data_IF_071422603606
#
_entry.id   IF_071422603606
#
_cell.length_a   1.000
_cell.length_b   1.000
_cell.length_c   1.000
_cell.angle_alpha   90.00
_cell.angle_beta   90.00
_cell.angle_gamma   90.00
#
_symmetry.space_group_name_H-M   'P 1'
#
loop_
_entity.id
_entity.type
_entity.pdbx_description
1 polymer ?
#
# COMPACT_ATOMS: atom_id res chain seq x y z
N UNK A 1 -38.11 -68.65 9.57
CA UNK A 1 -37.41 -67.89 8.80
C UNK A 1 -37.06 -66.06 9.31
N UNK A 2 -35.86 -65.86 9.60
CA UNK A 2 -35.53 -64.78 10.51
C UNK A 2 -34.95 -64.30 9.25
N UNK A 3 -35.70 -62.89 9.09
CA UNK A 3 -35.62 -61.88 7.96
C UNK A 3 -34.44 -60.55 8.62
N UNK A 4 -33.10 -60.87 8.33
CA UNK A 4 -32.29 -59.81 8.83
C UNK A 4 -32.55 -58.71 8.19
N UNK A 5 -32.95 -57.45 8.72
CA UNK A 5 -33.15 -55.98 7.99
C UNK A 5 -31.79 -55.31 8.12
N UNK A 6 -30.28 -54.96 7.22
CA UNK A 6 -29.51 -54.19 7.00
C UNK A 6 -29.90 -52.69 7.00
N UNK A 7 -29.59 -51.91 7.63
CA UNK A 7 -29.94 -50.42 7.54
C UNK A 7 -28.73 -50.32 7.19
N UNK A 8 -28.17 -49.57 6.36
CA UNK A 8 -27.25 -48.85 5.49
C UNK A 8 -27.01 -47.26 5.98
N UNK A 9 -26.60 -47.02 7.61
CA UNK A 9 -26.45 -45.87 7.16
C UNK A 9 -25.82 -44.63 6.64
N UNK A 10 -25.90 -44.01 5.76
CA UNK A 10 -25.10 -43.28 4.74
C UNK A 10 -24.82 -41.87 5.31
N UNK A 11 -23.54 -41.99 6.07
CA UNK A 11 -23.24 -40.59 6.31
C UNK A 11 -22.97 -39.70 5.33
N UNK A 12 -23.59 -38.52 5.37
CA UNK A 12 -23.02 -37.52 4.28
C UNK A 12 -22.20 -36.54 5.28
N UNK A 13 -20.65 -36.89 4.75
CA UNK A 13 -19.68 -35.87 5.13
C UNK A 13 -19.84 -34.94 4.56
N UNK A 14 -20.07 -33.42 5.20
CA UNK A 14 -20.61 -32.30 4.42
C UNK A 14 -19.29 -31.84 4.27
N UNK A 15 -18.32 -31.80 3.63
CA UNK A 15 -17.04 -31.19 3.54
C UNK A 15 -17.48 -29.40 3.22
N UNK A 16 -17.25 -28.67 4.25
CA UNK A 16 -17.21 -27.38 4.27
C UNK A 16 -15.95 -26.83 3.52
N UNK A 17 -16.07 -26.92 2.10
CA UNK A 17 -15.19 -25.37 1.22
C UNK A 17 -14.97 -24.16 2.04
N UNK A 18 -13.62 -24.11 2.82
CA UNK A 18 -13.58 -22.79 3.26
C UNK A 18 -12.94 -21.88 1.83
N UNK A 19 -13.47 -21.78 1.60
CA UNK A 19 -13.26 -20.60 0.01
C UNK A 19 -12.41 -18.95 1.01
N UNK A 20 -10.69 -19.81 0.84
CA UNK A 20 -9.94 -19.04 1.40
C UNK A 20 -10.03 -17.84 -0.06
N UNK A 21 -9.97 -16.84 0.45
CA UNK A 21 -9.92 -15.84 -0.81
C UNK A 21 -8.22 -15.62 -1.27
N UNK A 22 -8.02 -15.81 -2.48
CA UNK A 22 -6.94 -15.73 -3.06
C UNK A 22 -5.94 -14.60 -3.08
N UNK A 23 -4.85 -14.79 -2.83
CA UNK A 23 -4.01 -13.48 -2.56
C UNK A 23 -3.76 -13.13 -4.07
N UNK A 24 -4.32 -11.96 -4.39
CA UNK A 24 -3.95 -11.34 -5.85
C UNK A 24 -2.48 -10.53 -5.19
N UNK A 25 -1.84 -10.36 -6.76
CA UNK A 25 -0.75 -9.62 -7.09
C UNK A 25 -0.22 -8.84 -8.37
N UNK A 26 -0.12 -7.51 -8.46
CA UNK A 26 0.27 -7.25 -9.83
C UNK A 26 1.69 -6.77 -9.31
N UNK A 27 2.95 -7.21 -10.43
CA UNK A 27 3.99 -6.98 -10.25
C UNK A 27 4.40 -5.83 -11.66
N UNK A 28 4.84 -4.64 -11.28
CA UNK A 28 4.73 -3.38 -12.29
C UNK A 28 6.71 -3.02 -12.31
N UNK A 29 7.14 -2.62 -13.73
CA UNK A 29 8.04 -2.10 -13.27
C UNK A 29 8.30 -0.17 -13.39
N UNK A 30 8.10 0.81 -12.67
CA UNK A 30 8.44 2.49 -13.03
C UNK A 30 9.62 2.52 -13.20
N UNK A 31 9.81 3.14 -14.32
CA UNK A 31 11.07 4.21 -14.34
C UNK A 31 11.06 5.39 -14.08
N UNK A 32 11.63 6.33 -13.06
CA UNK A 32 11.98 7.11 -13.00
C UNK A 32 12.79 8.05 -13.89
N UNK A 33 12.77 9.63 -14.19
CA UNK A 33 13.83 10.42 -14.70
C UNK A 33 13.79 11.43 -14.48
N UNK A 34 14.90 11.81 -14.07
CA UNK A 34 15.10 13.14 -13.93
C UNK A 34 15.97 13.92 -14.76
N UNK A 35 15.53 14.84 -15.70
CA UNK A 35 15.33 15.76 -16.23
C UNK A 35 16.03 16.82 -16.79
N UNK A 36 16.99 17.26 -15.38
CA UNK A 36 17.55 18.38 -14.90
C UNK A 36 19.17 18.18 -14.99
N UNK A 37 19.53 19.24 -14.75
CA UNK A 37 21.10 18.83 -14.30
C UNK A 37 21.57 18.80 -13.10
N UNK A 38 20.89 18.68 -12.32
CA UNK A 38 20.92 18.32 -10.91
C UNK A 38 20.54 17.39 -10.59
N UNK A 39 20.91 16.88 -9.51
CA UNK A 39 20.90 15.37 -9.02
C UNK A 39 19.38 16.31 -7.73
N UNK A 40 18.47 15.65 -7.75
CA UNK A 40 17.74 15.42 -6.68
C UNK A 40 17.63 14.49 -5.60
N UNK A 41 17.98 14.55 -4.13
CA UNK A 41 17.45 14.13 -3.18
C UNK A 41 16.13 14.32 -3.01
N UNK A 42 16.07 13.01 -2.27
CA UNK A 42 14.53 12.73 -1.74
C UNK A 42 13.19 12.87 -2.89
N UNK A 43 13.42 13.21 -4.32
CA UNK A 43 12.01 13.20 -5.16
C UNK A 43 10.89 12.66 -4.97
N UNK A 44 9.93 13.26 -4.59
CA UNK A 44 8.89 12.12 -4.53
C UNK A 44 7.86 11.71 -5.56
N UNK A 45 8.27 10.12 -6.05
CA UNK A 45 7.73 9.69 -6.86
C UNK A 45 5.97 9.08 -6.26
N UNK A 46 4.90 9.87 -7.23
CA UNK A 46 3.78 9.67 -7.01
C UNK A 46 3.04 8.88 -8.18
N UNK A 47 2.60 7.54 -7.96
CA UNK A 47 1.61 6.81 -8.60
C UNK A 47 0.34 6.23 -8.81
N UNK A 48 0.00 7.07 -9.56
CA UNK A 48 -1.96 6.95 -9.76
C UNK A 48 -2.09 5.52 -9.54
N UNK A 49 -2.88 4.89 -8.72
CA UNK A 49 -3.40 3.48 -9.06
C UNK A 49 -4.08 3.07 -9.81
N UNK A 50 -5.41 3.54 -10.06
CA UNK A 50 -6.32 3.89 -10.92
C UNK A 50 -5.53 3.35 -12.62
N UNK A 51 -4.66 4.30 -12.83
CA UNK A 51 -4.23 4.07 -14.09
C UNK A 51 -3.24 3.00 -14.69
N UNK A 52 -3.15 2.04 -13.18
CA UNK A 52 -2.24 0.80 -13.13
C UNK A 52 -3.24 -0.47 -13.68
N UNK A 53 -4.75 -0.38 -14.04
CA UNK A 53 -5.52 -1.58 -13.68
C UNK A 53 -5.13 -2.67 -13.25
N UNK A 54 -5.37 -2.32 -11.72
CA UNK A 54 -4.60 -3.32 -10.75
C UNK A 54 -5.64 -4.94 -11.37
N UNK A 55 -6.99 -4.91 -11.37
CA UNK A 55 -7.69 -6.01 -11.21
C UNK A 55 -8.35 -6.29 -9.55
N UNK A 56 -7.51 -5.66 -9.18
CA UNK A 56 -8.33 -6.06 -7.54
C UNK A 56 -7.96 -4.66 -7.12
N UNK A 57 -8.60 -4.85 -5.24
CA UNK A 57 -8.33 -4.02 -4.44
C UNK A 57 -7.31 -3.60 -4.00
N UNK A 58 -6.42 -2.84 -4.36
CA UNK A 58 -4.77 -2.65 -3.72
C UNK A 58 -5.10 -2.33 -2.31
N UNK A 59 -4.62 -3.30 -0.95
CA UNK A 59 -4.17 -2.84 0.06
C UNK A 59 -3.14 -2.98 0.54
N UNK A 60 -1.96 -3.05 0.01
CA UNK A 60 -0.55 -2.60 -0.04
C UNK A 60 0.61 -3.06 -1.17
N UNK A 61 1.48 -2.23 -1.37
CA UNK A 61 2.62 -2.18 -2.48
C UNK A 61 3.96 -2.40 -1.47
N UNK A 62 5.12 -2.99 -2.25
CA UNK A 62 6.22 -3.32 -2.47
C UNK A 62 6.93 -2.50 -3.03
N UNK A 63 7.81 -1.58 -2.93
CA UNK A 63 8.82 -1.13 -3.71
C UNK A 63 9.76 -1.56 -3.68
N UNK A 64 11.05 -1.53 -4.78
CA UNK A 64 12.16 -2.34 -4.90
C UNK A 64 13.35 -1.55 -6.18
N UNK A 65 14.23 -0.78 -5.68
CA UNK A 65 15.28 -0.40 -6.29
C UNK A 65 16.50 -1.29 -6.33
N UNK A 66 16.58 -2.65 -7.12
CA UNK A 66 17.01 -3.97 -7.11
C UNK A 66 16.92 -4.82 -6.08
N UNK A 67 17.48 -4.56 -4.72
CA UNK A 67 17.50 -5.69 -4.10
C UNK A 67 17.05 -4.98 -2.62
N UNK A 68 17.19 -3.35 -3.20
CA UNK A 68 16.58 -2.71 -1.44
C UNK A 68 15.10 -1.95 -1.80
N UNK A 69 14.51 -2.28 -0.55
CA UNK A 69 13.34 -2.16 -0.30
C UNK A 69 12.97 -0.67 -0.12
N UNK A 70 12.44 0.26 -0.63
CA UNK A 70 11.85 1.75 -0.50
C UNK A 70 10.96 1.88 0.11
N UNK A 71 10.86 1.98 1.62
CA UNK A 71 9.89 2.84 1.81
C UNK A 71 8.59 3.66 1.36
N UNK A 72 7.33 3.12 1.15
CA UNK A 72 5.89 3.37 0.33
C UNK A 72 5.17 3.92 1.04
N UNK A 73 4.26 4.59 0.54
CA UNK A 73 3.19 4.50 1.38
C UNK A 73 1.60 4.73 0.60
N UNK A 74 0.86 4.05 0.72
CA UNK A 74 -0.82 4.45 -0.04
C UNK A 74 -1.83 5.23 0.70
N UNK A 75 -1.83 5.99 -0.23
CA UNK A 75 -3.10 7.09 0.01
C UNK A 75 -4.26 7.04 -0.46
N UNK A 76 -5.38 7.40 0.45
CA UNK A 76 -7.03 6.96 0.23
C UNK A 76 -7.22 8.90 0.23
N UNK A 77 -7.22 9.45 -0.84
CA UNK A 77 -7.29 11.03 -1.45
C UNK A 77 -8.66 11.33 -0.95
N UNK A 78 -9.55 10.29 -1.54
CA UNK A 78 -11.12 10.80 -1.59
C UNK A 78 -12.13 9.82 0.00
N UNK A 79 -11.03 9.11 0.56
CA UNK A 79 -11.86 8.31 1.88
C UNK A 79 -12.81 7.43 1.45
N UNK A 80 -12.93 7.25 0.34
CA UNK A 80 -13.17 6.24 -0.24
C UNK A 80 -12.76 4.67 0.37
N UNK A 81 -11.99 4.46 1.25
CA UNK A 81 -11.82 3.43 1.91
C UNK A 81 -10.60 2.33 0.13
N UNK A 82 -10.43 2.80 -0.50
CA UNK A 82 -9.68 2.62 -1.91
C UNK A 82 -8.70 3.41 -1.87
N UNK A 83 -7.24 2.79 -2.06
CA UNK A 83 -6.24 3.47 -2.36
C UNK A 83 -5.96 4.33 -3.87
N UNK A 84 -5.81 5.50 -4.16
CA UNK A 84 -6.03 6.13 -5.12
C UNK A 84 -4.32 6.58 -5.70
N UNK A 85 -3.57 6.67 -4.64
CA UNK A 85 -2.03 6.54 -5.09
C UNK A 85 -1.17 5.98 -4.21
N UNK A 86 0.32 5.69 -5.16
CA UNK A 86 0.98 5.01 -4.33
C UNK A 86 2.57 6.30 -4.43
N UNK A 87 2.89 6.57 -3.06
CA UNK A 87 4.17 7.09 -3.19
C UNK A 87 5.15 7.02 -2.32
N UNK A 88 6.54 6.91 -2.95
CA UNK A 88 7.65 6.69 -2.33
C UNK A 88 8.59 7.81 -2.94
N UNK A 89 9.86 7.93 -2.18
CA UNK A 89 10.70 8.97 -2.57
C UNK A 89 11.95 8.30 -3.32
N UNK A 90 12.79 8.85 -4.10
CA UNK A 90 13.96 8.38 -4.81
C UNK A 90 15.22 9.71 -4.92
N UNK A 91 16.18 9.42 -4.94
CA UNK A 91 17.33 10.02 -5.00
C UNK A 91 17.94 9.92 -6.50
N UNK A 92 17.83 10.77 -7.35
CA UNK A 92 17.85 10.49 -8.88
C UNK A 92 18.99 11.49 -9.42
N UNK A 93 20.05 10.91 -9.80
CA UNK A 93 21.50 11.53 -10.50
C UNK A 93 20.68 12.95 -11.82
N UNK A 94 21.77 13.74 -11.51
CA UNK A 94 21.56 14.70 -12.63
C UNK A 94 21.22 14.38 -14.27
N UNK A 95 20.48 14.51 -14.81
CA UNK A 95 19.74 13.94 -16.15
C UNK A 95 19.74 12.27 -15.79
N UNK A 96 19.67 11.27 -15.30
CA UNK A 96 19.69 10.18 -14.65
C UNK A 96 18.40 9.11 -14.64
N UNK A 97 18.35 8.26 -14.65
CA UNK A 97 17.38 7.40 -14.60
C UNK A 97 17.52 6.48 -13.51
N UNK A 98 15.99 6.06 -12.51
CA UNK A 98 16.12 4.70 -12.13
C UNK A 98 15.14 4.08 -12.40
N UNK A 99 14.98 2.72 -11.87
CA UNK A 99 13.91 1.49 -12.35
C UNK A 99 13.58 1.27 -10.91
N UNK A 100 12.16 1.04 -10.44
CA UNK A 100 11.66 0.25 -9.29
C UNK A 100 10.78 -1.06 -9.99
N UNK A 101 10.53 -1.86 -8.89
CA UNK A 101 9.95 -2.84 -9.00
C UNK A 101 8.45 -2.77 -8.41
N UNK A 102 7.52 -2.85 -8.54
CA UNK A 102 6.60 -2.32 -7.63
C UNK A 102 5.51 -3.57 -7.43
N UNK A 103 5.02 -3.94 -6.69
CA UNK A 103 4.06 -5.38 -6.05
C UNK A 103 3.15 -4.49 -5.36
N UNK A 104 2.16 -4.58 -6.17
CA UNK A 104 0.64 -4.30 -5.44
C UNK A 104 0.28 -5.64 -5.22
N UNK A 105 -0.64 -5.63 -3.99
CA UNK A 105 -1.27 -6.96 -3.43
C UNK A 105 -2.57 -6.44 -2.67
N UNK A 106 -3.50 -7.66 -3.03
CA UNK A 106 -4.94 -7.53 -2.62
C UNK A 106 -4.81 -7.86 -0.77
N UNK A 107 -3.84 -7.97 -0.01
CA UNK A 107 -3.34 -7.89 1.57
C UNK A 107 -3.10 -6.87 2.16
N UNK A 108 -3.59 -6.74 3.30
CA UNK A 108 -2.49 -5.83 3.88
C UNK A 108 -1.43 -6.19 4.43
N UNK A 109 -0.51 -5.34 4.29
CA UNK A 109 1.06 -5.63 4.73
C UNK A 109 1.39 -5.40 6.47
N UNK A 110 2.14 -5.90 7.29
CA UNK A 110 1.63 -5.80 8.88
C UNK A 110 2.82 -4.98 8.85
N UNK A 111 3.94 -4.42 7.52
CA UNK A 111 5.53 -3.74 7.73
C UNK A 111 4.91 -2.34 7.42
N UNK A 112 5.59 -1.68 8.61
CA UNK A 112 5.67 -0.17 9.19
C UNK A 112 6.75 0.03 8.52
N UNK A 113 7.05 1.47 8.39
CA UNK A 113 8.33 1.94 8.21
C UNK A 113 8.51 3.02 9.01
N UNK A 114 9.79 4.07 9.25
CA UNK A 114 10.25 4.88 9.87
C UNK A 114 9.27 6.12 9.33
N UNK A 115 8.30 6.58 9.87
CA UNK A 115 7.89 8.16 9.97
C UNK A 115 9.17 9.54 9.25
N UNK A 116 8.77 10.29 8.18
CA UNK A 116 9.82 11.10 8.02
C UNK A 116 9.20 12.41 8.22
N UNK A 117 7.81 12.28 8.35
CA UNK A 117 7.27 13.49 7.58
C UNK A 117 5.53 13.29 9.05
N UNK A 118 6.32 14.35 10.24
CA UNK A 118 4.64 14.21 10.70
C UNK A 118 3.76 15.09 10.83
N UNK A 119 2.50 15.12 10.38
CA UNK A 119 1.61 16.62 10.46
C UNK A 119 0.55 16.15 11.11
N UNK A 120 0.30 17.01 12.22
CA UNK A 120 -1.54 17.00 12.96
C UNK A 120 -2.12 18.25 13.12
N UNK A 121 -3.50 18.23 13.24
CA UNK A 121 -4.29 19.22 13.14
C UNK A 121 -4.93 19.26 14.30
N UNK A 122 -4.71 20.23 15.36
CA UNK A 122 -5.59 19.83 16.16
C UNK A 122 -6.08 21.45 16.84
N UNK A 123 -7.09 21.63 17.50
CA UNK A 123 -8.37 22.34 17.52
C UNK A 123 -7.49 23.30 18.86
N UNK A 124 -7.18 24.74 19.04
CA UNK A 124 -6.85 25.26 20.10
C UNK A 124 -8.15 26.03 20.59
N UNK A 125 -8.39 26.05 21.74
CA UNK A 125 -9.67 26.87 22.26
C UNK A 125 -9.08 27.83 23.12
N UNK A 126 -9.06 29.08 23.57
CA UNK A 126 -8.19 29.93 24.14
C UNK A 126 -9.49 30.95 24.15
N UNK A 127 -9.44 31.92 25.28
CA UNK A 127 -10.42 33.06 25.42
C UNK A 127 -10.79 33.57 24.35
N UNK A 128 -10.21 34.14 23.34
CA UNK A 128 -10.55 34.88 21.95
C UNK A 128 -11.33 33.60 21.08
N UNK A 129 -11.74 32.57 21.40
CA UNK A 129 -12.36 31.46 20.35
C UNK A 129 -11.28 30.97 19.98
N UNK A 130 -12.22 29.59 19.10
CA UNK A 130 -11.74 28.41 18.55
C UNK A 130 -11.15 28.63 16.96
N UNK A 131 -9.55 28.13 17.06
CA UNK A 131 -9.10 27.95 15.92
C UNK A 131 -8.12 26.94 15.60
N UNK A 132 -8.08 26.60 14.28
CA UNK A 132 -7.50 25.32 14.03
C UNK A 132 -5.85 25.71 13.57
N UNK A 133 -5.52 24.73 14.70
CA UNK A 133 -3.29 24.82 14.61
C UNK A 133 -3.03 23.75 13.23
N UNK A 134 -2.73 23.78 12.54
CA UNK A 134 -1.33 22.74 11.97
C UNK A 134 0.01 22.78 12.35
N UNK A 135 0.30 21.91 12.99
CA UNK A 135 2.02 21.45 13.24
C UNK A 135 2.38 20.60 12.39
N UNK A 136 3.31 20.99 11.44
CA UNK A 136 3.77 19.84 10.71
C UNK A 136 5.15 20.06 11.03
N UNK A 137 6.03 18.86 11.90
CA UNK A 137 7.36 18.29 12.05
C UNK A 137 7.60 17.74 10.90
N UNK A 138 8.64 18.50 10.14
CA UNK A 138 9.60 17.74 9.28
C UNK A 138 10.84 17.50 10.01
N UNK A 139 10.51 15.70 10.23
CA UNK A 139 12.17 15.31 10.70
C UNK A 139 12.48 14.69 9.82
N UNK A 140 13.71 15.33 9.02
CA UNK A 140 14.84 15.19 8.14
C UNK A 140 15.88 14.44 9.04
N UNK A 141 15.79 13.56 9.53
CA UNK A 141 16.98 12.83 10.06
C UNK A 141 18.06 12.17 8.90
N UNK A 142 18.83 12.90 8.88
CA UNK A 142 19.88 12.55 7.62
C UNK A 142 20.82 11.64 8.29
#
# INVERSE_FOLDING_TARGET
MKKNLFIFTFLLGVSSLSAQAQKQEKIITVEVQNNWNQAKADAPVVINLHELHAGFKVKSAVVMEGTKEIPSQLDDLNRDRKMDELVFVADLPAHGRKTFQVTLSSEKSTKTYPERVYADMFIVDNKKGKHQRVQALSLIHI
#
